data_IF_707182505134
#
_entry.id   IF_707182505134
#
_cell.length_a   1.000
_cell.length_b   1.000
_cell.length_c   1.000
_cell.angle_alpha   90.00
_cell.angle_beta   90.00
_cell.angle_gamma   90.00
#
_symmetry.space_group_name_H-M   'P 1'
#
loop_
_entity.id
_entity.type
_entity.pdbx_description
1 polymer ?
#
# COMPACT_ATOMS: atom_id res chain seq x y z
N UNK A 1 66.75 8.47 -52.28
CA UNK A 1 65.70 9.26 -51.49
C UNK A 1 65.11 8.19 -51.04
N UNK A 2 64.99 8.20 -49.50
CA UNK A 2 65.91 8.85 -48.46
C UNK A 2 66.22 8.32 -47.09
N UNK A 3 67.20 7.69 -47.32
CA UNK A 3 67.82 8.23 -45.68
C UNK A 3 67.35 7.37 -44.28
N UNK A 4 67.87 6.34 -43.85
CA UNK A 4 68.96 6.14 -42.76
C UNK A 4 68.29 6.37 -41.26
N UNK A 5 68.44 6.17 -40.30
CA UNK A 5 68.93 4.48 -39.32
C UNK A 5 68.98 4.95 -37.92
N UNK A 6 69.41 3.74 -37.67
CA UNK A 6 70.35 3.04 -36.21
C UNK A 6 69.15 3.02 -34.80
N UNK A 7 69.08 2.41 -34.29
CA UNK A 7 69.40 1.67 -32.82
C UNK A 7 69.57 2.21 -31.57
N UNK A 8 68.64 1.38 -30.90
CA UNK A 8 69.24 0.98 -29.41
C UNK A 8 68.33 1.07 -28.22
N UNK A 9 68.38 0.66 -27.20
CA UNK A 9 68.49 0.94 -26.05
C UNK A 9 67.32 1.13 -24.65
N UNK A 10 66.77 0.15 -24.09
CA UNK A 10 67.05 -0.29 -22.82
C UNK A 10 65.78 0.34 -21.66
N UNK A 11 65.67 -0.19 -20.76
CA UNK A 11 64.69 -0.65 -19.42
C UNK A 11 63.67 -0.38 -18.34
N UNK A 12 62.44 0.14 -18.26
CA UNK A 12 61.89 0.45 -17.15
C UNK A 12 60.94 -0.25 -17.09
N UNK A 13 60.02 -1.05 -15.71
CA UNK A 13 60.67 -0.71 -13.93
C UNK A 13 60.37 -1.98 -13.79
N UNK A 14 61.50 -2.21 -13.03
CA UNK A 14 61.28 -3.25 -11.52
C UNK A 14 61.08 -2.09 -10.52
N UNK A 15 59.81 -1.50 -10.41
CA UNK A 15 59.13 -0.39 -9.30
C UNK A 15 57.89 -1.04 -8.98
N UNK A 16 57.74 -1.55 -8.17
CA UNK A 16 56.08 -1.35 -7.53
C UNK A 16 55.68 -2.07 -6.80
N UNK A 17 56.30 -3.29 -6.47
CA UNK A 17 55.54 -4.54 -6.05
C UNK A 17 55.92 -4.32 -4.25
N UNK A 18 57.27 -3.43 -4.27
CA UNK A 18 57.53 -3.11 -2.64
C UNK A 18 57.04 -2.37 -1.91
N UNK A 19 55.85 -1.38 -2.55
CA UNK A 19 55.56 -0.44 -1.75
C UNK A 19 53.95 -0.98 -1.59
N UNK A 20 53.59 -1.78 -1.70
CA UNK A 20 52.05 -2.10 -1.58
C UNK A 20 52.23 -2.78 -0.15
N UNK A 21 52.98 -3.30 -0.08
CA UNK A 21 53.39 -4.07 1.48
C UNK A 21 54.02 -3.32 3.04
N UNK A 22 54.38 -2.09 2.78
CA UNK A 22 54.74 -0.82 3.90
C UNK A 22 53.35 -0.03 3.99
N UNK A 23 53.00 0.31 3.66
CA UNK A 23 51.72 1.01 3.79
C UNK A 23 50.44 0.15 4.71
N UNK A 24 50.61 -0.38 5.23
CA UNK A 24 49.97 -1.21 6.15
C UNK A 24 50.36 -1.07 7.74
N UNK A 25 51.29 0.13 7.94
CA UNK A 25 51.86 0.25 9.23
C UNK A 25 51.38 1.44 9.65
N UNK A 26 50.60 1.95 10.54
CA UNK A 26 50.14 3.42 11.28
C UNK A 26 48.95 4.24 10.23
N UNK A 27 48.18 3.84 10.71
CA UNK A 27 47.06 4.19 11.41
C UNK A 27 46.09 3.46 12.85
N UNK A 28 46.69 3.17 13.68
CA UNK A 28 45.91 2.68 15.22
C UNK A 28 45.91 4.51 15.55
N UNK A 29 44.56 4.23 15.76
CA UNK A 29 43.91 5.62 17.03
C UNK A 29 43.11 4.29 17.84
N UNK A 30 43.70 4.41 18.97
CA UNK A 30 43.09 2.99 19.85
C UNK A 30 42.31 3.56 20.59
N UNK A 31 40.54 3.54 19.94
CA UNK A 31 39.64 2.66 20.72
C UNK A 31 39.16 1.53 19.96
N UNK A 32 40.05 0.76 19.97
CA UNK A 32 39.23 -0.38 18.91
C UNK A 32 38.43 -1.16 19.88
N UNK A 33 37.21 -1.16 19.74
CA UNK A 33 36.26 -2.00 20.00
C UNK A 33 36.07 -3.27 19.13
N UNK A 34 35.83 -4.66 19.53
CA UNK A 34 35.60 -5.32 18.90
C UNK A 34 34.62 -5.82 18.35
N UNK A 35 33.96 -5.97 16.78
CA UNK A 35 32.84 -6.60 16.50
C UNK A 35 32.86 -7.95 16.03
N UNK A 36 32.21 -8.56 16.11
CA UNK A 36 31.68 -9.94 16.46
C UNK A 36 30.46 -9.31 15.13
N UNK A 37 30.25 -10.52 14.16
CA UNK A 37 28.73 -10.53 13.72
C UNK A 37 27.88 -12.22 13.21
N UNK A 38 27.22 -11.92 13.27
CA UNK A 38 25.91 -12.84 13.46
C UNK A 38 24.64 -12.78 12.37
N UNK A 39 24.55 -13.46 11.56
CA UNK A 39 23.28 -13.79 11.01
C UNK A 39 22.07 -14.17 11.16
N UNK A 40 21.02 -13.68 11.29
CA UNK A 40 19.79 -13.96 12.46
C UNK A 40 19.16 -15.93 11.78
N UNK A 41 18.33 -16.06 12.16
CA UNK A 41 18.18 -16.93 12.16
C UNK A 41 19.23 -18.43 11.66
N UNK A 42 20.66 -18.17 12.05
CA UNK A 42 21.61 -18.98 11.75
C UNK A 42 21.24 -20.28 12.87
N UNK A 43 21.40 -21.50 12.37
CA UNK A 43 21.45 -23.08 12.78
C UNK A 43 21.88 -23.20 14.23
N UNK A 44 21.22 -23.59 15.57
CA UNK A 44 22.16 -24.09 16.45
C UNK A 44 23.36 -24.71 16.38
N UNK A 45 24.53 -24.36 16.78
CA UNK A 45 25.85 -24.69 16.46
C UNK A 45 27.02 -23.59 15.91
N UNK A 46 25.89 -22.81 15.19
CA UNK A 46 26.55 -21.66 13.70
C UNK A 46 27.73 -21.55 14.74
N UNK A 47 29.16 -20.72 14.30
CA UNK A 47 30.15 -20.30 14.79
C UNK A 47 30.25 -19.02 14.76
N UNK A 48 30.63 -18.23 16.01
CA UNK A 48 30.67 -16.46 15.38
C UNK A 48 32.07 -16.65 15.75
N UNK A 49 32.35 -16.37 14.46
CA UNK A 49 34.23 -16.30 13.63
C UNK A 49 34.92 -14.93 14.24
N UNK A 50 36.26 -14.96 14.61
CA UNK A 50 37.10 -13.65 15.18
C UNK A 50 37.15 -13.96 16.72
N UNK A 51 35.84 -14.10 17.30
CA UNK A 51 36.19 -13.92 18.71
C UNK A 51 36.82 -14.56 19.43
N UNK A 52 36.91 -15.67 19.41
CA UNK A 52 38.24 -17.15 19.75
C UNK A 52 39.54 -16.45 19.54
N UNK A 53 39.78 -15.92 18.29
CA UNK A 53 40.95 -15.43 17.55
C UNK A 53 41.17 -14.24 18.43
N UNK A 54 40.50 -13.40 18.43
CA UNK A 54 40.32 -12.23 19.50
C UNK A 54 40.68 -12.18 20.83
N UNK A 55 39.87 -13.26 21.55
CA UNK A 55 39.99 -13.85 22.66
C UNK A 55 41.69 -14.03 23.28
N UNK A 56 42.27 -15.02 22.29
CA UNK A 56 43.13 -15.47 22.45
C UNK A 56 44.54 -14.66 22.60
N UNK A 57 44.28 -13.60 21.24
CA UNK A 57 45.05 -12.64 20.92
C UNK A 57 45.58 -11.77 22.73
N UNK A 58 44.65 -11.22 23.24
CA UNK A 58 44.81 -11.12 24.55
C UNK A 58 45.20 -12.16 25.63
N UNK A 59 45.05 -13.46 25.28
CA UNK A 59 46.06 -14.07 26.20
C UNK A 59 47.76 -13.93 25.80
N UNK A 60 48.16 -12.85 26.98
CA UNK A 60 49.64 -13.21 27.07
C UNK A 60 50.82 -14.43 27.60
N UNK A 61 49.63 -15.36 27.06
CA UNK A 61 50.50 -16.89 27.18
C UNK A 61 50.36 -17.52 28.57
N UNK A 62 49.57 -16.58 28.97
CA UNK A 62 48.57 -17.44 30.20
C UNK A 62 47.32 -18.11 30.52
N UNK A 63 46.75 -19.08 31.31
CA UNK A 63 45.84 -20.07 30.84
C UNK A 63 45.15 -19.62 31.70
N UNK A 64 43.59 -19.09 30.66
CA UNK A 64 42.59 -18.46 31.10
C UNK A 64 41.62 -19.42 31.03
N UNK A 65 40.54 -19.25 31.19
CA UNK A 65 39.11 -19.89 31.29
C UNK A 65 38.22 -18.26 31.07
N UNK A 66 37.12 -18.78 29.94
CA UNK A 66 36.60 -17.72 29.41
C UNK A 66 35.13 -18.23 29.65
N UNK A 67 34.31 -16.80 30.41
CA UNK A 67 32.85 -17.17 31.18
C UNK A 67 32.04 -16.20 30.24
N UNK A 68 31.13 -16.24 29.76
CA UNK A 68 30.11 -15.73 29.36
C UNK A 68 29.00 -14.98 30.16
N UNK A 69 29.04 -13.50 30.31
CA UNK A 69 28.30 -13.22 31.46
C UNK A 69 26.87 -12.50 31.06
N UNK A 70 26.07 -12.22 31.53
CA UNK A 70 24.86 -12.10 31.58
C UNK A 70 23.29 -13.06 31.31
N UNK A 71 22.47 -12.40 31.92
CA UNK A 71 20.74 -13.16 31.52
C UNK A 71 20.49 -12.48 30.80
N UNK A 72 20.91 -11.35 29.80
CA UNK A 72 19.85 -10.89 28.65
C UNK A 72 19.76 -11.53 27.83
N UNK A 73 18.77 -10.86 26.80
CA UNK A 73 18.50 -11.60 25.97
C UNK A 73 19.16 -12.72 25.05
N UNK A 74 20.17 -11.69 24.58
CA UNK A 74 21.14 -12.35 23.59
C UNK A 74 22.61 -13.22 24.36
N UNK A 75 22.65 -13.33 25.37
CA UNK A 75 23.43 -13.71 26.10
C UNK A 75 23.18 -15.14 26.45
N UNK A 76 21.78 -15.75 26.47
CA UNK A 76 20.80 -16.58 26.60
C UNK A 76 20.82 -17.41 25.27
N UNK A 77 21.13 -16.75 23.87
CA UNK A 77 20.92 -17.22 23.66
C UNK A 77 22.61 -18.15 22.59
N UNK A 78 23.15 -17.77 23.02
CA UNK A 78 24.60 -18.09 22.79
C UNK A 78 25.32 -19.19 23.52
N UNK A 79 26.58 -19.53 23.42
CA UNK A 79 27.27 -20.59 24.24
C UNK A 79 28.85 -20.16 23.76
N UNK A 80 29.44 -19.98 24.92
CA UNK A 80 30.85 -19.85 24.90
C UNK A 80 31.81 -20.36 25.39
N UNK A 81 32.97 -21.50 24.60
CA UNK A 81 33.82 -22.68 25.12
C UNK A 81 34.61 -21.93 25.67
N UNK A 82 34.22 -22.51 27.02
CA UNK A 82 35.24 -22.14 28.18
C UNK A 82 36.80 -22.23 28.06
N UNK A 83 37.40 -22.75 27.06
CA UNK A 83 38.78 -23.25 26.95
C UNK A 83 39.46 -22.37 25.81
N UNK A 84 38.80 -22.19 24.73
CA UNK A 84 38.99 -22.09 23.04
C UNK A 84 38.36 -20.97 22.89
N UNK A 85 37.77 -20.29 23.40
CA UNK A 85 36.57 -19.14 23.49
C UNK A 85 36.23 -19.22 22.29
N UNK A 86 35.69 -20.00 21.86
CA UNK A 86 34.61 -20.25 20.80
C UNK A 86 33.40 -19.78 20.60
N UNK A 87 32.97 -18.58 20.78
CA UNK A 87 31.55 -18.42 20.30
C UNK A 87 30.65 -19.03 19.31
N UNK A 88 29.07 -19.91 19.79
CA UNK A 88 28.39 -20.25 18.85
C UNK A 88 27.10 -19.90 19.43
N UNK A 89 26.12 -20.09 18.62
CA UNK A 89 24.57 -19.90 18.31
C UNK A 89 24.05 -21.10 19.33
N UNK A 90 23.32 -20.82 20.02
CA UNK A 90 22.54 -22.22 21.37
C UNK A 90 20.85 -22.18 20.81
N UNK A 91 20.14 -21.24 20.59
CA UNK A 91 19.25 -20.95 20.29
C UNK A 91 18.80 -19.93 18.98
N UNK A 92 18.02 -19.86 19.17
CA UNK A 92 17.19 -18.78 17.41
C UNK A 92 17.55 -17.43 17.96
N UNK A 93 17.86 -16.80 17.04
CA UNK A 93 18.69 -15.51 17.33
C UNK A 93 17.27 -14.53 15.68
N UNK A 94 16.32 -13.82 16.62
CA UNK A 94 15.41 -13.21 15.55
C UNK A 94 15.71 -11.92 15.80
N UNK A 95 15.96 -10.92 15.11
CA UNK A 95 16.39 -9.19 14.88
C UNK A 95 15.19 -9.02 15.55
N UNK A 96 14.08 -9.04 14.73
CA UNK A 96 12.66 -8.11 15.06
C UNK A 96 12.71 -8.39 16.54
N UNK A 97 12.65 -9.58 17.20
CA UNK A 97 12.72 -9.86 18.79
C UNK A 97 13.80 -8.71 19.62
N UNK A 98 14.91 -8.60 19.26
CA UNK A 98 16.34 -8.48 20.32
C UNK A 98 16.59 -6.70 19.48
N UNK A 99 15.54 -6.54 18.54
CA UNK A 99 16.21 -4.76 18.19
C UNK A 99 14.72 -4.54 17.30
N UNK A 100 13.19 -4.21 18.62
CA UNK A 100 12.39 -3.77 17.72
C UNK A 100 12.41 -2.41 17.65
N UNK A 101 13.28 -1.63 18.44
CA UNK A 101 13.37 -0.10 17.96
C UNK A 101 14.35 0.43 17.10
N UNK A 102 15.30 -0.80 16.14
CA UNK A 102 15.91 -0.07 14.89
C UNK A 102 15.12 0.26 13.81
N UNK A 103 13.94 -0.31 13.78
CA UNK A 103 12.46 0.29 13.16
C UNK A 103 11.93 1.77 12.79
N UNK A 104 12.45 2.02 14.97
CA UNK A 104 11.62 3.67 15.22
C UNK A 104 11.85 4.56 14.64
N UNK A 105 13.15 4.55 13.36
CA UNK A 105 13.68 6.15 13.25
C UNK A 105 12.65 6.56 11.96
N UNK A 106 11.57 5.58 11.83
CA UNK A 106 10.47 5.43 10.99
C UNK A 106 8.93 5.88 11.31
N UNK A 107 8.78 5.55 12.41
CA UNK A 107 7.29 6.43 12.99
C UNK A 107 7.52 7.48 14.30
N UNK A 108 7.14 8.53 13.80
CA UNK A 108 7.36 9.16 14.88
C UNK A 108 5.17 9.49 15.06
N UNK A 109 4.81 8.75 15.37
CA UNK A 109 3.29 8.70 15.75
C UNK A 109 2.84 6.99 16.02
N UNK A 110 3.51 6.78 17.43
CA UNK A 110 3.04 5.43 18.21
C UNK A 110 2.73 5.97 19.96
N UNK A 111 2.42 6.71 20.23
CA UNK A 111 2.43 7.41 21.47
C UNK A 111 1.23 6.87 21.84
N UNK A 112 0.69 5.61 22.27
CA UNK A 112 -0.58 4.94 22.63
C UNK A 112 -0.10 4.09 23.46
N UNK A 113 0.52 4.26 24.84
CA UNK A 113 0.79 3.08 26.07
C UNK A 113 -0.93 3.15 26.54
N UNK A 114 -1.57 2.22 25.91
CA UNK A 114 -2.62 1.59 27.00
C UNK A 114 -2.08 0.59 27.58
N UNK A 115 -2.12 1.05 28.92
CA UNK A 115 -2.07 0.65 30.30
C UNK A 115 -3.31 -0.42 30.14
N UNK A 116 -2.79 -1.62 30.48
CA UNK A 116 -3.23 -2.36 31.15
C UNK A 116 -3.48 -4.30 30.77
N UNK A 117 -1.93 -4.76 31.19
CA UNK A 117 -2.20 -5.74 31.90
C UNK A 117 -0.69 -6.55 32.59
N UNK A 118 -0.83 -6.76 33.42
CA UNK A 118 0.33 -7.28 34.46
C UNK A 118 0.94 -8.92 33.98
N UNK A 119 2.04 -8.72 32.80
CA UNK A 119 2.67 -9.81 33.13
C UNK A 119 4.08 -9.44 33.25
N UNK A 120 4.45 -10.26 34.39
CA UNK A 120 5.51 -10.18 35.51
C UNK A 120 6.94 -10.52 35.03
N UNK A 121 7.56 -10.26 33.73
CA UNK A 121 8.89 -10.42 33.63
C UNK A 121 9.60 -9.56 32.63
N UNK A 122 8.85 -7.63 32.90
CA UNK A 122 9.94 -6.94 32.35
C UNK A 122 10.84 -6.44 33.47
N UNK A 123 11.87 -7.18 33.67
CA UNK A 123 13.36 -6.53 34.57
C UNK A 123 13.89 -5.76 33.20
N UNK A 124 13.50 -4.74 33.13
CA UNK A 124 15.08 -3.52 33.63
C UNK A 124 15.99 -3.95 32.87
N UNK A 125 15.98 -4.28 31.39
CA UNK A 125 16.74 -3.69 30.13
C UNK A 125 16.82 -2.46 29.30
N UNK A 126 16.45 -1.41 30.12
CA UNK A 126 16.39 -0.36 29.61
C UNK A 126 18.03 0.53 29.84
N UNK A 127 19.01 -1.36 28.23
CA UNK A 127 20.55 -0.41 28.33
C UNK A 127 20.36 -0.42 26.84
N UNK A 128 21.03 0.94 26.60
CA UNK A 128 21.51 1.81 25.66
C UNK A 128 22.08 1.04 24.97
N UNK A 129 21.43 0.71 23.45
CA UNK A 129 22.29 -0.29 22.57
C UNK A 129 22.81 1.06 21.79
N UNK A 130 24.27 1.34 21.73
CA UNK A 130 24.96 2.06 21.44
C UNK A 130 24.40 2.29 19.82
N UNK A 131 23.93 3.23 19.08
CA UNK A 131 23.86 3.66 17.58
C UNK A 131 25.20 3.98 17.37
N UNK A 132 25.68 2.42 16.40
CA UNK A 132 26.31 3.04 15.07
C UNK A 132 25.48 3.31 14.17
N UNK A 133 25.14 4.22 13.35
CA UNK A 133 25.54 4.08 12.31
C UNK A 133 25.70 4.14 11.27
N UNK A 134 25.47 3.29 10.07
CA UNK A 134 26.56 3.03 9.06
C UNK A 134 26.46 4.10 8.38
N UNK A 135 27.42 4.03 7.32
CA UNK A 135 27.44 4.79 6.45
C UNK A 135 26.28 5.28 5.08
N UNK A 136 25.93 4.28 5.21
CA UNK A 136 23.85 4.08 4.44
C UNK A 136 23.06 4.94 5.10
N UNK A 137 23.26 5.46 6.85
CA UNK A 137 22.47 5.92 7.67
C UNK A 137 20.91 4.87 8.15
N UNK A 138 21.34 3.05 8.16
CA UNK A 138 20.75 2.13 8.90
C UNK A 138 21.09 2.48 10.06
N UNK A 139 20.01 2.12 10.95
CA UNK A 139 20.53 1.63 12.07
C UNK A 139 20.55 0.09 11.78
N UNK A 140 22.10 -0.60 12.81
CA UNK A 140 22.41 -1.81 12.80
C UNK A 140 22.12 -2.38 13.96
N UNK A 141 21.03 -3.53 14.10
CA UNK A 141 21.19 -4.23 15.63
C UNK A 141 22.30 -4.33 16.03
N UNK A 142 22.91 -4.11 16.62
CA UNK A 142 23.78 -3.99 17.53
C UNK A 142 24.10 -4.53 19.32
N UNK A 143 24.07 -5.53 19.82
CA UNK A 143 24.12 -6.12 21.22
C UNK A 143 25.57 -5.90 21.48
N UNK A 144 25.49 -5.92 23.11
CA UNK A 144 26.73 -6.62 23.56
C UNK A 144 26.80 -7.24 24.61
N UNK A 145 28.02 -8.00 24.16
CA UNK A 145 28.25 -9.07 25.00
C UNK A 145 29.82 -8.92 26.01
N UNK A 146 29.42 -9.45 27.52
CA UNK A 146 30.31 -9.39 28.62
C UNK A 146 30.87 -10.63 28.87
N UNK A 147 32.51 -10.48 28.48
CA UNK A 147 33.11 -11.94 28.84
C UNK A 147 33.94 -12.01 29.86
N UNK A 148 34.12 -12.61 30.92
CA UNK A 148 35.09 -12.93 32.05
C UNK A 148 36.76 -13.64 31.30
N UNK A 149 37.53 -12.84 31.38
CA UNK A 149 38.96 -13.90 31.57
C UNK A 149 39.03 -14.25 32.97
N UNK A 150 38.96 -15.50 33.14
CA UNK A 150 39.17 -15.80 34.68
C UNK A 150 40.29 -16.66 34.80
N UNK A 151 41.57 -16.33 34.93
CA UNK A 151 42.79 -16.92 35.12
C UNK A 151 42.70 -18.51 35.63
N UNK A 152 43.46 -19.16 34.77
CA UNK A 152 43.64 -21.02 36.12
C UNK A 152 44.67 -20.90 36.84
N UNK A 153 44.66 -20.70 37.86
CA UNK A 153 45.62 -21.00 38.91
C UNK A 153 46.42 -22.36 39.11
N UNK A 154 47.78 -22.60 38.19
CA UNK A 154 47.99 -23.80 38.45
C UNK A 154 48.01 -24.35 39.93
N UNK A 155 47.62 -25.22 40.14
CA UNK A 155 47.62 -26.03 41.66
C UNK A 155 49.00 -26.65 41.25
N UNK A 156 50.00 -26.40 41.74
CA UNK A 156 51.31 -26.75 42.29
C UNK A 156 50.81 -27.81 43.16
N UNK A 157 50.84 -29.21 43.00
CA UNK A 157 51.14 -30.00 43.55
C UNK A 157 52.19 -30.77 44.19
N UNK A 158 52.90 -29.79 44.47
CA UNK A 158 54.17 -30.69 45.15
C UNK A 158 54.54 -31.33 46.15
N UNK A 159 54.88 -32.74 46.35
CA UNK A 159 54.61 -33.12 47.45
C UNK A 159 56.05 -32.72 48.70
N UNK A 160 56.35 -32.14 49.15
CA UNK A 160 56.87 -31.48 50.13
C UNK A 160 56.59 -30.02 50.39
N UNK A 161 56.42 -29.71 51.39
CA UNK A 161 56.02 -28.68 51.77
C UNK A 161 57.26 -28.29 52.37
N UNK A 162 57.20 -26.69 51.22
CA UNK A 162 58.78 -25.56 51.61
C UNK A 162 58.49 -24.57 50.32
N UNK A 163 57.83 -23.64 50.98
CA UNK A 163 57.33 -22.45 50.03
C UNK A 163 58.89 -21.41 50.01
N UNK A 164 59.41 -21.16 48.10
CA UNK A 164 59.90 -19.98 48.18
C UNK A 164 58.63 -19.13 47.29
N UNK A 165 58.93 -17.88 47.49
CA UNK A 165 58.89 -16.78 46.78
C UNK A 165 57.33 -16.68 45.87
N UNK A 166 55.97 -16.65 45.97
CA UNK A 166 55.13 -15.55 45.17
C UNK A 166 55.31 -14.08 45.22
N UNK A 167 56.02 -13.72 44.23
CA UNK A 167 55.52 -12.04 44.69
C UNK A 167 55.54 -12.06 42.71
N UNK A 168 54.89 -11.02 42.15
CA UNK A 168 54.10 -10.72 41.49
C UNK A 168 54.10 -11.77 40.23
N UNK A 169 52.48 -12.10 40.12
CA UNK A 169 51.98 -12.39 38.99
C UNK A 169 50.57 -13.01 39.29
N UNK A 170 49.45 -11.79 39.56
CA UNK A 170 47.96 -11.76 40.00
C UNK A 170 47.52 -11.88 38.59
N UNK A 171 47.17 -12.98 37.82
CA UNK A 171 46.30 -12.55 36.75
C UNK A 171 44.89 -12.79 37.54
N UNK A 172 44.78 -11.13 36.87
CA UNK A 172 43.59 -10.65 37.31
C UNK A 172 42.26 -11.52 36.33
N UNK A 173 41.10 -11.67 37.03
CA UNK A 173 39.73 -11.43 36.19
C UNK A 173 39.68 -10.35 35.45
N UNK A 174 39.59 -10.01 34.01
CA UNK A 174 39.60 -9.04 33.19
C UNK A 174 37.96 -9.34 32.67
N UNK A 175 37.07 -8.32 32.42
CA UNK A 175 36.33 -7.97 31.66
C UNK A 175 36.62 -7.61 30.40
N UNK A 176 35.80 -8.29 29.47
CA UNK A 176 36.18 -7.29 27.76
C UNK A 176 34.45 -7.39 27.27
N UNK A 177 34.44 -6.35 26.36
CA UNK A 177 33.31 -6.05 26.20
C UNK A 177 33.28 -6.59 24.29
N UNK A 178 32.44 -7.49 24.07
CA UNK A 178 32.25 -7.49 22.69
C UNK A 178 30.82 -6.93 21.97
N UNK A 179 30.85 -5.93 20.96
CA UNK A 179 29.90 -5.77 20.02
C UNK A 179 29.42 -6.78 19.04
N UNK A 180 28.30 -7.22 19.25
CA UNK A 180 27.48 -8.48 18.71
C UNK A 180 26.51 -7.68 17.15
N UNK A 181 26.96 -7.52 15.77
CA UNK A 181 26.22 -7.22 14.78
C UNK A 181 25.13 -8.42 14.46
N UNK A 182 24.08 -7.81 14.89
CA UNK A 182 23.11 -8.98 13.90
C UNK A 182 22.90 -8.72 12.84
N UNK A 183 23.24 -9.41 11.64
CA UNK A 183 22.83 -8.85 10.55
C UNK A 183 21.55 -9.68 10.15
N UNK A 184 20.87 -8.38 9.69
CA UNK A 184 19.03 -8.92 9.15
C UNK A 184 18.94 -9.89 7.46
N UNK A 185 18.04 -10.70 7.85
CA UNK A 185 17.79 -11.41 6.75
C UNK A 185 16.37 -11.32 6.21
N UNK A 186 16.30 -11.37 4.97
CA UNK A 186 14.69 -11.10 4.02
C UNK A 186 13.42 -12.48 4.59
N UNK A 187 13.29 -12.71 6.28
CA UNK A 187 12.39 -13.67 6.73
C UNK A 187 11.33 -13.38 6.79
N UNK A 188 11.16 -12.03 7.24
CA UNK A 188 9.53 -11.24 7.29
C UNK A 188 8.94 -10.55 5.42
N UNK A 189 7.36 -10.82 5.43
CA UNK A 189 7.16 -10.20 4.88
C UNK A 189 6.13 -8.91 4.55
N UNK A 190 5.63 -8.23 3.81
CA UNK A 190 4.84 -7.26 4.10
C UNK A 190 3.63 -7.81 4.54
N UNK A 191 3.19 -6.84 5.47
CA UNK A 191 1.71 -7.10 6.43
C UNK A 191 1.20 -5.97 6.17
N UNK A 192 -0.62 -6.06 6.36
CA UNK A 192 -1.38 -5.30 6.26
C UNK A 192 -2.23 -5.19 7.76
N UNK A 193 -1.75 -4.27 8.60
CA UNK A 193 -2.14 -3.79 9.68
C UNK A 193 -3.92 -4.02 10.01
N UNK A 194 -4.69 -2.69 8.74
CA UNK A 194 -5.80 -2.78 8.66
C UNK A 194 -6.71 -3.80 8.52
N UNK A 195 -6.42 -4.98 8.09
CA UNK A 195 -7.11 -6.11 7.88
C UNK A 195 -7.18 -5.75 5.80
N UNK A 196 -8.47 -7.24 5.99
CA UNK A 196 -8.99 -7.55 4.46
C UNK A 196 -10.05 -7.93 4.92
N UNK A 197 -10.95 -6.84 4.21
CA UNK A 197 -11.14 -5.69 2.82
C UNK A 197 -10.83 -4.50 3.27
N UNK A 198 -9.98 -3.78 2.66
CA UNK A 198 -10.13 -2.46 2.80
C UNK A 198 -10.99 -1.53 1.99
N UNK A 199 -11.76 -0.53 2.27
CA UNK A 199 -12.72 -0.20 1.72
C UNK A 199 -12.54 1.33 1.40
N UNK A 200 -12.55 2.21 -0.04
CA UNK A 200 -12.74 3.72 -0.44
C UNK A 200 -14.14 4.16 -1.07
N UNK A 201 -14.64 5.17 -0.99
CA UNK A 201 -15.79 5.42 -1.52
C UNK A 201 -15.02 6.61 -2.50
N UNK A 202 -15.06 6.91 -3.39
CA UNK A 202 -14.94 7.92 -4.75
C UNK A 202 -16.59 8.53 -4.89
N UNK A 203 -16.92 9.56 -5.34
CA UNK A 203 -18.43 10.23 -5.91
C UNK A 203 -17.82 10.11 -7.12
N UNK A 204 -19.05 10.15 -7.79
CA UNK A 204 -19.05 9.90 -9.52
C UNK A 204 -18.61 10.98 -9.82
N UNK A 205 -18.56 11.65 -11.26
CA UNK A 205 -18.26 12.53 -11.61
C UNK A 205 -18.67 12.90 -12.77
N UNK A 206 -19.89 12.49 -13.59
CA UNK A 206 -20.65 11.95 -14.73
C UNK A 206 -20.28 13.16 -16.20
N UNK A 207 -20.03 14.58 -15.47
CA UNK A 207 -20.13 15.72 -16.40
C UNK A 207 -18.83 15.95 -16.67
N UNK A 208 -17.46 15.25 -16.52
CA UNK A 208 -16.44 15.61 -16.66
C UNK A 208 -16.30 15.55 -18.37
N UNK A 209 -16.90 16.20 -19.11
CA UNK A 209 -17.25 15.97 -20.54
C UNK A 209 -15.62 17.36 -21.20
N UNK A 210 -15.46 16.41 -22.72
CA UNK A 210 -14.89 17.03 -22.92
C UNK A 210 -12.89 16.48 -23.33
N UNK A 211 -13.14 15.58 -24.25
CA UNK A 211 -11.12 15.22 -24.58
C UNK A 211 -10.80 14.18 -23.45
N UNK A 212 -11.03 12.90 -22.77
CA UNK A 212 -10.63 11.75 -22.41
C UNK A 212 -9.74 10.90 -23.43
N UNK A 213 -8.69 11.06 -24.07
CA UNK A 213 -8.12 10.19 -24.81
C UNK A 213 -7.20 9.18 -23.96
N UNK A 214 -7.80 7.15 -24.59
CA UNK A 214 -6.77 6.63 -23.54
C UNK A 214 -5.47 7.12 -24.15
N UNK A 215 -4.31 7.32 -22.90
CA UNK A 215 -2.91 7.64 -22.99
C UNK A 215 -2.65 6.12 -24.16
N UNK A 216 -2.54 6.39 -25.61
CA UNK A 216 -1.99 5.19 -26.06
C UNK A 216 -0.15 5.25 -26.00
N UNK A 217 0.27 4.28 -26.08
CA UNK A 217 1.96 3.90 -25.76
C UNK A 217 2.33 5.15 -26.81
N UNK A 218 3.58 6.08 -26.45
CA UNK A 218 5.03 6.15 -27.30
C UNK A 218 4.45 7.27 -28.51
N UNK A 219 4.69 8.80 -28.02
CA UNK A 219 5.51 8.95 -29.07
C UNK A 219 5.52 10.92 -28.79
N UNK A 220 7.10 10.91 -28.70
CA UNK A 220 7.85 11.92 -28.84
C UNK A 220 7.75 13.06 -29.99
N UNK A 221 7.13 14.30 -29.43
CA UNK A 221 7.14 15.24 -30.05
C UNK A 221 7.35 16.70 -29.43
N UNK A 222 8.49 16.99 -29.60
CA UNK A 222 9.44 18.89 -29.42
C UNK A 222 8.45 19.38 -29.92
N UNK A 223 7.99 20.99 -28.80
CA UNK A 223 7.25 21.60 -29.16
C UNK A 223 6.42 22.89 -28.50
N UNK A 224 7.11 23.65 -28.22
CA UNK A 224 7.10 25.16 -27.49
C UNK A 224 5.82 25.96 -27.72
N UNK A 225 4.97 26.10 -27.16
CA UNK A 225 3.57 26.86 -27.79
C UNK A 225 2.46 27.17 -26.04
N UNK A 226 2.31 28.30 -25.69
CA UNK A 226 1.51 28.73 -24.73
C UNK A 226 0.19 28.06 -24.80
N UNK A 227 -0.35 27.57 -23.67
CA UNK A 227 -1.95 27.46 -23.27
C UNK A 227 -1.72 26.32 -22.02
N UNK A 228 -1.86 27.43 -21.03
CA UNK A 228 -2.43 26.61 -19.44
C UNK A 228 -3.68 26.60 -19.78
N UNK A 229 -4.29 25.18 -19.76
CA UNK A 229 -5.52 24.91 -19.24
C UNK A 229 -5.06 24.38 -17.90
N UNK A 230 -6.01 25.16 -16.96
CA UNK A 230 -5.79 24.54 -15.54
C UNK A 230 -6.91 23.17 -15.29
N UNK A 231 -6.06 22.06 -15.70
CA UNK A 231 -6.98 20.42 -15.75
C UNK A 231 -6.08 20.10 -14.43
N UNK A 232 -5.87 20.99 -13.60
CA UNK A 232 -4.81 20.29 -12.08
C UNK A 232 -5.84 20.17 -10.77
N UNK A 233 -6.99 20.87 -10.58
CA UNK A 233 -7.46 21.04 -9.43
C UNK A 233 -8.91 20.10 -9.08
N UNK A 234 -8.95 19.47 -10.08
CA UNK A 234 -10.57 18.33 -10.02
C UNK A 234 -9.91 16.96 -9.42
N UNK A 235 -9.10 16.21 -9.96
CA UNK A 235 -8.63 15.14 -9.87
C UNK A 235 -7.85 15.34 -8.28
N UNK A 236 -7.34 16.15 -7.95
CA UNK A 236 -6.57 16.33 -7.39
C UNK A 236 -7.13 16.01 -5.46
N UNK A 237 -8.37 16.50 -6.03
CA UNK A 237 -9.22 17.28 -4.58
C UNK A 237 -10.00 15.58 -4.24
N UNK A 238 -10.21 14.84 -5.01
CA UNK A 238 -10.42 13.23 -4.38
C UNK A 238 -9.93 12.15 -4.45
N UNK A 239 -8.27 12.37 -3.98
CA UNK A 239 -7.58 11.78 -3.64
C UNK A 239 -7.99 10.80 -2.09
N UNK A 240 -7.84 9.43 -1.85
CA UNK A 240 -7.94 8.95 -0.94
C UNK A 240 -6.50 8.90 -0.38
N UNK A 241 -6.53 8.15 1.08
CA UNK A 241 -5.13 7.74 1.49
C UNK A 241 -5.36 5.97 1.74
N UNK A 242 -4.20 5.45 1.82
CA UNK A 242 -4.48 4.19 2.39
C UNK A 242 -3.25 3.77 3.57
N UNK A 243 -2.91 3.55 4.56
CA UNK A 243 -2.34 2.90 4.87
C UNK A 243 -1.18 1.69 4.79
N UNK A 244 0.15 2.13 4.59
CA UNK A 244 0.96 1.58 4.04
C UNK A 244 1.30 -0.13 4.54
N UNK A 245 1.20 -1.46 3.96
CA UNK A 245 1.54 -2.56 4.89
C UNK A 245 3.05 -2.15 5.24
N UNK A 246 3.52 -2.65 6.56
CA UNK A 246 4.39 -2.59 7.06
C UNK A 246 4.98 -4.49 6.69
N UNK A 247 6.47 -3.49 7.21
CA UNK A 247 7.58 -5.04 6.75
C UNK A 247 8.14 -5.20 8.15
N UNK A 248 8.57 -6.04 9.18
CA UNK A 248 9.93 -5.75 10.31
C UNK A 248 11.09 -5.81 9.58
N UNK A 249 11.19 -6.13 8.84
CA UNK A 249 13.12 -6.18 8.21
C UNK A 249 13.65 -5.10 7.96
N UNK A 250 15.02 -4.38 7.61
CA UNK A 250 15.75 -3.57 7.46
C UNK A 250 15.91 -3.23 6.35
N UNK A 251 15.85 -2.37 5.78
CA UNK A 251 16.90 -1.54 4.93
C UNK A 251 15.98 -1.96 3.45
N UNK A 252 16.91 -2.69 2.25
CA UNK A 252 16.00 -3.33 1.14
C UNK A 252 14.77 -3.84 1.63
N UNK A 253 14.91 -5.03 2.74
CA UNK A 253 14.39 -5.95 2.76
C UNK A 253 13.06 -5.70 3.93
N UNK A 254 13.08 -4.06 3.86
CA UNK A 254 11.72 -3.84 4.33
C UNK A 254 11.48 -2.77 3.22
N UNK A 255 11.84 -2.38 2.47
CA UNK A 255 11.82 -1.71 1.26
C UNK A 255 10.50 -2.26 0.83
N UNK A 256 9.11 -1.60 0.34
CA UNK A 256 8.22 -1.72 -0.27
C UNK A 256 7.54 -1.25 -1.32
N UNK A 257 7.47 -2.08 -2.54
CA UNK A 257 6.81 -1.44 -3.84
C UNK A 257 5.34 -1.90 -3.32
N UNK A 258 4.59 -1.45 -4.56
CA UNK A 258 3.14 -1.17 -4.23
C UNK A 258 2.49 -1.58 -5.96
N UNK A 259 1.44 -2.17 -5.90
CA UNK A 259 0.67 -2.25 -7.41
C UNK A 259 -0.73 -2.78 -6.78
N UNK A 260 -1.41 -2.06 -7.73
CA UNK A 260 -3.13 -2.35 -7.87
C UNK A 260 -2.94 -3.50 -9.02
N UNK A 261 -4.31 -4.93 -8.41
CA UNK A 261 -4.01 -5.51 -9.79
C UNK A 261 -5.80 -5.43 -9.52
N UNK A 262 -6.69 -6.92 -10.60
CA UNK A 262 -7.87 -7.01 -11.32
C UNK A 262 -8.11 -6.13 -11.73
N UNK A 263 -9.58 -6.30 -12.39
CA UNK A 263 -10.27 -5.56 -13.25
C UNK A 263 -10.50 -4.19 -12.81
N UNK A 264 -10.42 -3.34 -13.99
CA UNK A 264 -10.37 -1.69 -13.71
C UNK A 264 -9.09 -1.20 -12.48
N UNK A 265 -8.33 -1.52 -12.34
CA UNK A 265 -7.14 -1.00 -11.82
C UNK A 265 -6.93 0.28 -12.68
N UNK A 266 -6.73 -0.18 -14.09
CA UNK A 266 -6.62 0.62 -14.72
C UNK A 266 -7.03 2.13 -14.74
N UNK A 267 -8.34 2.55 -14.43
CA UNK A 267 -9.52 3.51 -13.74
C UNK A 267 -8.53 4.62 -12.79
N UNK A 268 -7.70 4.04 -11.75
CA UNK A 268 -6.62 4.64 -10.57
C UNK A 268 -5.44 4.58 -10.78
N UNK A 269 -5.03 5.55 -9.99
CA UNK A 269 -3.48 5.76 -9.81
C UNK A 269 -3.31 5.54 -8.25
N UNK A 270 -1.68 4.90 -7.95
CA UNK A 270 -1.72 4.56 -6.95
C UNK A 270 -0.29 5.33 -6.99
N UNK A 271 -0.11 6.35 -5.94
CA UNK A 271 0.92 7.60 -5.45
C UNK A 271 1.27 7.16 -4.44
N UNK A 272 2.32 6.41 -4.12
CA UNK A 272 3.49 6.09 -2.82
C UNK A 272 4.31 7.20 -2.39
N UNK A 273 3.30 8.69 -2.24
CA UNK A 273 4.15 9.63 -1.56
C UNK A 273 5.34 10.11 -1.79
N UNK A 274 6.13 9.53 -2.67
CA UNK A 274 7.61 10.01 -3.09
C UNK A 274 7.32 10.31 -4.30
N UNK A 275 7.74 12.13 -4.53
CA UNK A 275 7.91 12.57 -5.77
C UNK A 275 9.24 12.07 -6.86
N UNK A 276 8.12 10.95 -7.32
CA UNK A 276 8.80 10.65 -8.37
C UNK A 276 9.26 11.52 -9.69
N UNK A 277 10.02 12.21 -9.66
CA UNK A 277 10.69 13.43 -10.18
C UNK A 277 10.49 12.76 -11.90
N UNK A 278 9.91 13.29 -12.94
CA UNK A 278 9.60 12.83 -13.99
C UNK A 278 10.68 12.69 -14.89
N UNK A 279 11.88 13.54 -14.66
CA UNK A 279 12.87 12.95 -14.95
C UNK A 279 13.61 12.12 -15.08
N UNK A 280 13.14 11.25 -13.67
CA UNK A 280 14.11 9.37 -13.36
C UNK A 280 13.68 8.34 -14.53
N UNK A 281 12.61 8.73 -14.37
CA UNK A 281 11.71 7.72 -15.89
C UNK A 281 11.94 7.89 -17.19
N UNK A 282 12.75 9.18 -17.55
CA UNK A 282 13.55 9.81 -19.05
C UNK A 282 14.91 9.00 -19.17
N UNK A 283 15.61 8.76 -18.03
CA UNK A 283 16.48 8.39 -18.01
C UNK A 283 16.60 6.50 -18.29
N UNK A 284 15.86 6.00 -17.30
CA UNK A 284 15.66 4.39 -17.36
C UNK A 284 15.53 4.32 -18.87
N UNK A 285 14.84 4.40 -19.28
CA UNK A 285 14.45 4.27 -20.80
C UNK A 285 15.48 4.38 -21.95
N UNK A 286 16.76 5.01 -21.74
CA UNK A 286 18.40 5.11 -22.49
C UNK A 286 19.19 3.94 -22.08
N UNK A 287 19.29 3.42 -21.24
CA UNK A 287 20.57 2.28 -20.12
C UNK A 287 19.65 1.70 -19.97
N UNK A 288 20.01 -0.14 -20.80
CA UNK A 288 19.18 -0.98 -20.74
C UNK A 288 19.67 -1.84 -19.01
N UNK A 289 20.99 -1.33 -18.80
CA UNK A 289 21.31 -1.99 -17.00
C UNK A 289 21.20 -1.11 -16.09
N UNK A 290 20.75 0.18 -16.27
CA UNK A 290 20.34 1.27 -15.00
C UNK A 290 19.51 0.76 -13.98
N UNK A 291 20.23 0.39 -13.15
CA UNK A 291 19.46 -0.04 -11.66
C UNK A 291 19.30 1.86 -11.45
N UNK A 292 18.12 2.33 -10.70
CA UNK A 292 18.00 3.61 -10.10
C UNK A 292 18.67 3.50 -9.12
N UNK A 293 19.59 4.29 -9.02
CA UNK A 293 20.39 4.16 -7.96
C UNK A 293 19.20 4.99 -6.86
N UNK A 294 19.03 4.08 -5.63
CA UNK A 294 18.07 4.28 -4.50
C UNK A 294 18.12 6.37 -4.37
N UNK A 295 17.49 6.82 -4.64
CA UNK A 295 17.24 8.21 -4.64
C UNK A 295 16.71 8.33 -3.09
N UNK A 296 17.97 8.62 -2.07
CA UNK A 296 17.71 9.31 -0.85
C UNK A 296 16.85 8.58 0.32
N UNK A 297 16.68 7.45 0.62
CA UNK A 297 15.77 6.90 1.81
C UNK A 297 15.71 7.82 2.50
N UNK A 298 15.07 9.02 2.90
CA UNK A 298 14.29 10.26 3.72
C UNK A 298 12.97 9.94 3.23
N UNK A 299 12.34 10.12 4.26
CA UNK A 299 10.96 10.05 4.99
C UNK A 299 9.79 9.18 4.08
N UNK A 300 9.37 7.84 4.63
CA UNK A 300 8.16 7.26 4.12
C UNK A 300 6.99 7.18 5.20
N UNK A 301 6.66 8.36 5.98
CA UNK A 301 5.83 8.39 6.66
C UNK A 301 4.44 8.24 5.80
N UNK A 302 4.39 8.95 4.98
CA UNK A 302 2.73 9.42 4.58
C UNK A 302 2.18 8.08 3.79
N UNK A 303 0.99 8.09 3.83
CA UNK A 303 0.03 6.97 3.39
C UNK A 303 0.15 7.12 2.17
N UNK A 304 0.05 6.07 1.49
CA UNK A 304 -0.28 5.43 0.09
C UNK A 304 -1.80 6.57 -0.79
N UNK A 305 -1.43 7.67 -1.84
CA UNK A 305 -2.33 8.00 -1.92
C UNK A 305 -3.09 7.54 -3.47
N UNK A 306 -4.42 7.11 -3.52
CA UNK A 306 -5.27 6.89 -4.67
C UNK A 306 -6.35 7.43 -5.06
N UNK A 307 -6.21 7.78 -6.28
CA UNK A 307 -6.98 8.76 -6.90
C UNK A 307 -7.88 8.08 -8.40
N UNK A 308 -9.20 8.55 -8.48
CA UNK A 308 -9.16 8.05 -10.20
C UNK A 308 -8.65 8.95 -11.43
N UNK A 309 -8.34 8.09 -12.16
CA UNK A 309 -7.70 8.97 -13.17
C UNK A 309 -8.93 8.92 -14.54
N UNK A 310 -9.63 8.38 -14.64
CA UNK A 310 -10.68 8.43 -15.29
C UNK A 310 -12.22 9.54 -14.87
N UNK A 311 -12.79 9.96 -15.18
CA UNK A 311 -14.52 10.47 -14.81
C UNK A 311 -15.12 9.00 -14.38
N UNK A 312 -15.00 8.76 -13.10
CA UNK A 312 -16.28 7.33 -13.08
C UNK A 312 -17.37 7.86 -12.69
N UNK A 313 -18.73 6.78 -13.10
CA UNK A 313 -19.95 6.80 -13.34
C UNK A 313 -20.25 5.48 -13.17
N UNK A 314 -21.39 5.64 -11.82
CA UNK A 314 -22.05 4.53 -11.57
C UNK A 314 -22.75 3.68 -12.48
N UNK A 315 -23.18 4.10 -13.46
CA UNK A 315 -24.49 3.68 -14.25
C UNK A 315 -24.04 3.11 -15.56
N UNK A 316 -22.68 3.47 -15.84
CA UNK A 316 -22.06 2.96 -17.02
C UNK A 316 -21.98 1.33 -16.88
N UNK A 317 -21.88 0.63 -17.96
CA UNK A 317 -22.12 -0.65 -17.82
C UNK A 317 -20.75 -1.22 -18.17
N UNK A 318 -19.82 0.01 -18.81
CA UNK A 318 -18.07 -1.07 -19.26
C UNK A 318 -17.02 -1.07 -18.39
N UNK A 319 -17.81 -0.50 -16.36
CA UNK A 319 -16.96 -0.89 -15.62
C UNK A 319 -17.40 -1.98 -15.47
N UNK A 320 -16.12 -2.42 -14.86
CA UNK A 320 -16.05 -3.87 -14.34
C UNK A 320 -16.92 -4.15 -13.08
N UNK A 321 -16.64 -2.86 -12.45
CA UNK A 321 -17.65 -3.16 -11.44
C UNK A 321 -19.36 -2.80 -11.73
N UNK A 322 -19.85 -4.11 -11.61
CA UNK A 322 -21.46 -4.17 -11.88
C UNK A 322 -21.68 -3.53 -10.53
N UNK A 323 -22.85 -2.19 -10.72
CA UNK A 323 -23.28 -1.63 -9.58
C UNK A 323 -22.34 -0.51 -8.83
N UNK A 324 -21.26 -0.36 -9.24
CA UNK A 324 -20.16 0.88 -8.82
C UNK A 324 -19.65 0.41 -7.72
N UNK A 325 -18.43 -0.68 -7.73
CA UNK A 325 -17.93 -1.57 -7.26
C UNK A 325 -16.79 -2.07 -7.77
N UNK A 326 -15.40 -1.92 -7.67
CA UNK A 326 -14.56 -2.53 -7.76
C UNK A 326 -14.07 -2.81 -7.17
N UNK A 327 -13.56 -4.66 -7.14
CA UNK A 327 -13.13 -5.75 -6.43
C UNK A 327 -11.59 -5.75 -6.82
N UNK A 328 -10.32 -5.27 -5.88
CA UNK A 328 -9.39 -5.23 -6.69
C UNK A 328 -8.74 -5.75 -5.80
N UNK A 329 -6.92 -6.24 -5.88
CA UNK A 329 -6.29 -6.24 -4.95
C UNK A 329 -4.92 -5.46 -4.79
N UNK A 330 -4.33 -5.35 -3.98
CA UNK A 330 -3.50 -3.92 -3.14
C UNK A 330 -2.48 -4.94 -3.08
N UNK A 331 -1.27 -5.29 -3.70
CA UNK A 331 -0.10 -6.19 -3.37
C UNK A 331 0.99 -5.14 -3.33
N UNK A 332 1.36 -5.31 -2.17
CA UNK A 332 2.95 -4.88 -1.47
C UNK A 332 3.79 -6.23 -1.63
N UNK A 333 5.18 -5.81 -2.17
CA UNK A 333 6.31 -6.91 -2.54
C UNK A 333 7.70 -5.84 -2.04
N UNK A 334 8.30 -6.26 -1.05
CA UNK A 334 9.41 -5.99 -0.81
C UNK A 334 10.80 -6.12 -2.08
N UNK A 335 11.90 -5.50 -1.70
CA UNK A 335 12.83 -5.37 -1.99
C UNK A 335 14.27 -6.09 -1.46
N UNK A 336 13.86 -7.23 -0.94
CA UNK A 336 14.62 -8.41 -0.48
C UNK A 336 14.61 -9.50 -1.76
N UNK A 337 15.74 -10.45 -1.20
CA UNK A 337 16.41 -11.60 -1.77
C UNK A 337 16.12 -12.93 -1.04
N UNK A 338 14.94 -13.94 -1.40
CA UNK A 338 14.14 -13.71 -2.33
C UNK A 338 12.76 -12.58 -2.27
N UNK A 339 12.18 -11.58 -2.96
CA UNK A 339 11.28 -11.02 -2.18
C UNK A 339 9.75 -11.80 -1.96
N UNK A 340 9.57 -11.18 -0.85
CA UNK A 340 8.14 -11.72 -0.53
C UNK A 340 7.14 -10.64 -0.78
N UNK A 341 5.66 -10.64 -0.51
CA UNK A 341 4.60 -10.47 -0.70
C UNK A 341 3.33 -10.47 -0.13
N UNK A 342 2.68 -9.32 0.36
CA UNK A 342 1.70 -9.34 1.00
C UNK A 342 0.50 -8.62 0.14
N UNK A 343 -0.54 -9.35 0.56
CA UNK A 343 -1.71 -8.65 -0.14
C UNK A 343 -2.98 -8.77 0.80
N UNK A 344 -4.01 -7.52 0.01
CA UNK A 344 -5.24 -6.99 0.69
C UNK A 344 -5.88 -6.89 -0.21
N UNK A 345 -7.41 -7.13 -0.14
CA UNK A 345 -8.70 -7.18 -0.81
C UNK A 345 -8.79 -5.48 -0.57
N UNK A 346 -8.83 -4.76 -2.14
CA UNK A 346 -8.95 -3.08 -1.87
C UNK A 346 -10.96 -3.32 -2.38
N UNK A 347 -11.66 -2.74 -1.80
CA UNK A 347 -13.03 -2.50 -2.60
C UNK A 347 -13.02 -1.25 -2.39
N UNK A 348 -13.38 -1.00 -3.90
CA UNK A 348 -13.69 0.73 -4.24
C UNK A 348 -15.30 0.96 -4.60
N UNK A 349 -16.22 1.93 -3.65
CA UNK A 349 -16.91 2.44 -4.02
C UNK A 349 -17.27 3.34 -5.02
N UNK A 350 -18.03 3.65 -5.89
CA UNK A 350 -18.72 4.84 -6.38
C UNK A 350 -20.16 4.93 -5.67
N UNK A 351 -19.96 6.22 -5.36
CA UNK A 351 -20.79 6.82 -4.45
C UNK A 351 -21.56 7.59 -5.67
N UNK A 352 -22.97 7.03 -5.78
CA UNK A 352 -23.97 8.14 -6.76
C UNK A 352 -24.40 9.09 -6.38
N UNK A 353 -24.34 10.03 -7.12
CA UNK A 353 -24.75 11.37 -7.70
C UNK A 353 -26.11 11.82 -8.95
N UNK A 354 -27.46 11.98 -8.36
CA UNK A 354 -28.69 12.08 -8.73
C UNK A 354 -28.35 12.54 -10.32
N UNK A 355 -27.69 12.52 -11.18
CA UNK A 355 -27.79 12.69 -12.42
C UNK A 355 -28.53 11.81 -13.72
N UNK A 356 -29.05 10.95 -13.23
CA UNK A 356 -30.30 10.17 -14.45
C UNK A 356 -31.94 11.15 -13.82
N UNK A 357 -32.37 11.41 -15.24
CA UNK A 357 -33.58 11.86 -15.03
C UNK A 357 -34.54 10.08 -14.74
N UNK A 358 -35.84 10.28 -14.75
CA UNK A 358 -36.79 9.20 -14.49
C UNK A 358 -37.11 9.12 -15.98
N UNK A 359 -36.77 8.23 -16.56
CA UNK A 359 -37.40 7.56 -18.23
C UNK A 359 -38.82 6.71 -17.71
N UNK A 360 -39.79 7.35 -18.81
CA UNK A 360 -40.99 6.54 -18.78
C UNK A 360 -40.93 5.49 -19.59
N UNK A 361 -41.49 4.06 -20.06
CA UNK A 361 -41.25 3.37 -21.11
C UNK A 361 -42.68 2.49 -21.44
N UNK A 362 -42.77 1.95 -22.44
CA UNK A 362 -43.97 1.84 -23.19
C UNK A 362 -44.04 0.44 -23.91
N UNK A 363 -44.32 -0.58 -23.18
CA UNK A 363 -44.14 -1.93 -23.65
C UNK A 363 -44.88 -2.31 -25.75
N UNK A 364 -46.20 -1.06 -25.81
CA UNK A 364 -45.99 -1.15 -27.34
C UNK A 364 -45.06 -0.28 -28.58
N UNK A 365 -44.05 0.18 -27.65
CA UNK A 365 -43.09 1.25 -28.66
C UNK A 365 -42.07 0.50 -29.08
N UNK A 366 -42.14 -1.02 -29.34
CA UNK A 366 -41.07 -1.59 -30.09
C UNK A 366 -40.86 -0.86 -31.37
N UNK A 367 -39.96 -0.17 -31.69
CA UNK A 367 -39.16 0.55 -33.26
C UNK A 367 -40.77 -0.13 -34.37
N UNK A 368 -41.67 0.49 -34.92
CA UNK A 368 -42.48 0.30 -35.45
C UNK A 368 -41.68 1.08 -37.32
N UNK A 369 -41.33 0.01 -38.22
CA UNK A 369 -41.40 0.18 -39.10
C UNK A 369 -42.33 -0.21 -39.74
N UNK A 370 -43.28 1.02 -39.29
CA UNK A 370 -44.99 1.00 -40.05
C UNK A 370 -45.03 2.62 -40.49
N UNK A 371 -45.03 2.47 -41.81
CA UNK A 371 -45.30 3.68 -42.67
C UNK A 371 -47.32 4.40 -41.93
N UNK A 372 -47.28 5.47 -41.79
CA UNK A 372 -48.30 6.48 -41.63
C UNK A 372 -47.50 7.57 -41.29
N UNK A 373 -48.19 8.34 -42.09
CA UNK A 373 -47.43 9.95 -43.01
C UNK A 373 -48.26 11.20 -41.97
N UNK A 374 -47.91 10.83 -40.38
CA UNK A 374 -47.73 11.26 -39.45
C UNK A 374 -46.64 11.44 -38.73
N UNK A 375 -45.55 11.00 -38.99
CA UNK A 375 -44.26 10.87 -38.31
C UNK A 375 -43.26 12.32 -38.98
N UNK A 376 -44.03 12.97 -39.01
CA UNK A 376 -42.96 14.61 -39.45
C UNK A 376 -43.43 15.81 -38.21
N UNK A 377 -43.83 15.51 -37.76
CA UNK A 377 -44.37 16.84 -36.49
C UNK A 377 -42.58 16.66 -35.36
N UNK A 378 -41.65 17.11 -36.05
CA UNK A 378 -40.81 17.50 -35.19
C UNK A 378 -40.31 17.25 -33.86
N UNK A 379 -39.02 17.11 -33.47
CA UNK A 379 -38.26 16.96 -32.27
C UNK A 379 -38.11 18.39 -31.55
N UNK A 380 -39.62 19.12 -31.04
CA UNK A 380 -40.02 19.69 -30.35
C UNK A 380 -40.36 19.32 -28.98
N UNK A 381 -41.40 17.79 -28.84
CA UNK A 381 -41.95 17.39 -27.62
C UNK A 381 -40.68 16.01 -27.46
N UNK A 382 -39.95 16.44 -27.18
CA UNK A 382 -38.72 15.56 -26.67
C UNK A 382 -38.95 14.82 -25.11
N UNK A 383 -39.88 13.66 -25.33
CA UNK A 383 -39.99 13.12 -23.97
C UNK A 383 -41.34 12.33 -23.59
N UNK A 384 -42.34 12.78 -24.27
CA UNK A 384 -43.78 12.78 -24.24
C UNK A 384 -44.06 11.07 -24.65
N UNK A 385 -44.18 9.84 -23.85
CA UNK A 385 -44.28 8.78 -23.92
C UNK A 385 -46.31 8.45 -23.70
N UNK A 386 -46.46 8.39 -25.14
CA UNK A 386 -48.43 7.71 -25.16
C UNK A 386 -48.49 6.82 -24.69
N UNK A 387 -49.70 6.33 -23.02
CA UNK A 387 -49.80 5.68 -22.82
C UNK A 387 -51.85 5.26 -23.54
N UNK A 388 -52.09 3.93 -23.75
CA UNK A 388 -53.64 3.64 -24.11
C UNK A 388 -53.65 2.57 -23.45
N UNK A 389 -54.81 2.18 -23.53
CA UNK A 389 -55.62 1.74 -22.66
C UNK A 389 -55.31 0.00 -23.67
N UNK A 390 -54.71 -1.42 -23.19
CA UNK A 390 -55.07 -2.35 -23.72
C UNK A 390 -55.66 -3.00 -25.06
N UNK A 391 -56.46 -2.31 -24.78
CA UNK A 391 -58.34 -2.41 -25.73
C UNK A 391 -58.62 -1.50 -26.63
N UNK A 392 -57.61 -0.07 -26.64
CA UNK A 392 -57.95 1.01 -27.32
C UNK A 392 -58.79 2.09 -26.64
N UNK A 393 -59.85 1.60 -26.06
CA UNK A 393 -61.36 2.23 -25.70
C UNK A 393 -61.67 1.45 -24.00
N UNK A 394 -62.12 2.57 -23.60
CA UNK A 394 -62.65 2.21 -22.08
C UNK A 394 -64.28 2.10 -22.26
N UNK A 395 -64.73 1.12 -21.78
CA UNK A 395 -66.39 0.85 -21.45
C UNK A 395 -66.85 2.27 -20.50
N UNK A 396 -67.58 2.64 -20.76
CA UNK A 396 -68.59 3.44 -20.28
C UNK A 396 -69.29 2.91 -18.73
N UNK A 397 -69.36 1.38 -18.70
CA UNK A 397 -70.08 0.46 -17.60
C UNK A 397 -68.45 0.33 -16.91
N UNK A 398 -67.60 0.67 -17.18
CA UNK A 398 -66.41 -0.17 -15.96
C UNK A 398 -66.49 0.77 -14.54
N UNK A 399 -66.71 -0.70 -13.47
CA UNK A 399 -67.10 -0.04 -12.59
C UNK A 399 -66.26 1.11 -11.97
N UNK A 400 -66.33 1.64 -10.90
CA UNK A 400 -65.52 2.18 -10.01
C UNK A 400 -63.97 1.71 -9.26
N UNK A 401 -63.41 1.95 -9.36
CA UNK A 401 -61.80 1.48 -8.92
C UNK A 401 -60.65 0.14 -9.77
N UNK A 402 -61.53 0.38 -11.08
CA UNK A 402 -61.12 -0.53 -12.23
C UNK A 402 -60.05 0.14 -13.05
N UNK A 403 -58.63 -0.89 -12.95
CA UNK A 403 -57.58 -0.60 -13.31
C UNK A 403 -57.47 -0.46 -15.27
N UNK A 404 -57.42 0.98 -15.33
CA UNK A 404 -57.29 1.18 -16.80
C UNK A 404 -55.78 1.45 -17.74
N UNK A 405 -54.71 1.57 -16.96
CA UNK A 405 -53.61 1.19 -17.16
C UNK A 405 -52.78 1.65 -16.05
N UNK A 406 -51.39 0.83 -16.11
CA UNK A 406 -50.00 1.04 -14.99
C UNK A 406 -49.14 0.99 -16.30
N UNK A 407 -48.37 2.64 -15.57
CA UNK A 407 -47.51 3.08 -16.30
C UNK A 407 -45.77 2.21 -15.92
N UNK A 408 -45.35 2.54 -16.61
CA UNK A 408 -43.98 2.27 -16.22
C UNK A 408 -42.54 3.06 -16.44
N UNK A 409 -41.87 3.35 -15.37
CA UNK A 409 -40.77 4.14 -15.75
C UNK A 409 -39.33 3.27 -14.83
N UNK A 410 -38.56 3.55 -15.23
CA UNK A 410 -37.20 3.39 -14.71
C UNK A 410 -36.32 4.99 -14.26
N UNK A 411 -35.67 4.91 -13.57
CA UNK A 411 -34.37 5.79 -12.93
C UNK A 411 -33.08 4.66 -12.84
N UNK A 412 -32.28 5.58 -13.36
CA UNK A 412 -30.77 4.62 -13.48
C UNK A 412 -29.96 4.61 -11.87
N UNK A 413 -30.19 5.71 -11.50
CA UNK A 413 -29.36 6.01 -10.13
C UNK A 413 -29.62 5.22 -8.87
N UNK A 414 -29.28 4.88 -7.99
CA UNK A 414 -29.45 3.54 -6.89
C UNK A 414 -30.42 4.82 -5.65
N UNK A 415 -31.16 4.12 -4.82
CA UNK A 415 -31.64 4.11 -3.67
C UNK A 415 -32.91 5.39 -3.36
N UNK A 416 -32.94 6.04 -2.75
CA UNK A 416 -33.29 7.65 -2.90
C UNK A 416 -33.27 8.20 -4.04
N UNK A 417 -32.51 7.89 -4.76
CA UNK A 417 -32.35 9.24 -6.17
C UNK A 417 -32.91 8.61 -7.03
N UNK A 418 -32.88 7.10 -7.05
CA UNK A 418 -34.29 6.03 -8.07
C UNK A 418 -35.79 6.30 -7.56
N UNK A 419 -36.22 6.63 -6.30
CA UNK A 419 -37.59 6.49 -6.02
C UNK A 419 -38.19 7.21 -6.83
N UNK A 420 -39.09 6.57 -7.48
CA UNK A 420 -40.35 7.31 -8.13
C UNK A 420 -41.10 7.45 -7.53
N UNK A 421 -42.30 8.60 -7.79
CA UNK A 421 -43.35 9.09 -7.64
C UNK A 421 -44.46 9.52 -8.56
N UNK A 422 -45.30 8.65 -8.58
CA UNK A 422 -46.44 8.78 -9.98
C UNK A 422 -47.80 9.95 -9.38
N UNK A 423 -47.62 10.95 -10.18
CA UNK A 423 -48.57 12.33 -10.12
C UNK A 423 -49.06 12.48 -11.64
N UNK A 424 -50.24 13.28 -11.51
CA UNK A 424 -50.97 13.83 -12.91
C UNK A 424 -50.18 15.25 -12.67
N UNK A 425 -49.63 15.60 -13.39
CA UNK A 425 -49.14 16.58 -14.22
C UNK A 425 -49.77 17.99 -13.50
N UNK A 426 -49.40 18.93 -12.46
CA UNK A 426 -50.02 19.96 -12.03
C UNK A 426 -51.31 21.20 -13.12
N UNK A 427 -50.57 20.63 -14.45
CA UNK A 427 -51.28 21.34 -15.57
C UNK A 427 -52.70 21.00 -16.14
N UNK A 428 -53.04 19.04 -15.77
CA UNK A 428 -54.01 18.69 -16.36
C UNK A 428 -54.64 18.03 -15.37
N UNK A 429 -54.31 18.05 -13.90
CA UNK A 429 -54.56 17.04 -12.45
C UNK A 429 -56.30 17.25 -12.03
N UNK A 430 -56.52 19.05 -12.57
CA UNK A 430 -57.55 19.13 -11.96
C UNK A 430 -58.83 18.01 -12.70
N UNK A 431 -58.82 18.17 -14.16
CA UNK A 431 -59.56 17.16 -14.92
C UNK A 431 -59.20 15.89 -14.99
N UNK A 432 -57.60 15.38 -14.81
CA UNK A 432 -57.52 13.94 -14.61
C UNK A 432 -58.32 13.58 -12.97
N UNK A 433 -58.32 14.25 -12.28
CA UNK A 433 -58.25 14.01 -10.54
C UNK A 433 -60.33 13.91 -10.76
N UNK A 434 -60.75 14.29 -11.30
CA UNK A 434 -62.01 14.51 -11.34
C UNK A 434 -62.34 12.90 -11.95
N UNK A 435 -62.26 12.29 -13.02
CA UNK A 435 -62.43 10.50 -12.53
C UNK A 435 -61.66 9.58 -13.12
N UNK A 436 -60.22 9.83 -12.76
CA UNK A 436 -59.00 9.00 -12.23
C UNK A 436 -58.62 9.61 -11.10
N UNK A 437 -57.75 7.84 -10.30
CA UNK A 437 -56.35 8.38 -9.81
C UNK A 437 -55.70 7.28 -10.27
N UNK A 438 -54.21 8.47 -9.92
CA UNK A 438 -53.16 7.64 -9.98
C UNK A 438 -52.66 7.41 -8.71
N UNK A 439 -51.49 6.20 -8.38
CA UNK A 439 -51.09 5.53 -7.59
C UNK A 439 -49.91 6.20 -7.69
N UNK A 440 -49.12 6.08 -6.20
CA UNK A 440 -48.07 7.09 -6.56
C UNK A 440 -46.96 6.44 -6.50
N UNK A 441 -46.84 5.08 -6.26
CA UNK A 441 -46.08 4.15 -5.86
C UNK A 441 -46.00 3.41 -7.06
N UNK A 442 -46.70 2.74 -7.85
CA UNK A 442 -47.05 1.68 -8.70
C UNK A 442 -47.59 2.49 -10.23
N UNK A 443 -47.82 4.03 -9.91
CA UNK A 443 -48.00 4.61 -11.65
C UNK A 443 -49.57 3.86 -11.84
N UNK A 444 -50.81 3.05 -11.35
CA UNK A 444 -51.74 1.98 -11.59
C UNK A 444 -52.74 3.92 -11.86
N UNK A 445 -53.43 3.56 -12.82
CA UNK A 445 -54.63 4.41 -13.20
C UNK A 445 -55.73 3.61 -12.92
N UNK A 446 -56.30 4.17 -12.23
CA UNK A 446 -57.95 3.92 -12.03
C UNK A 446 -59.20 4.73 -11.96
N UNK A 447 -60.46 4.16 -11.93
CA UNK A 447 -61.36 5.23 -12.62
C UNK A 447 -62.04 5.61 -11.15
N UNK A 448 -62.20 6.57 -10.11
CA UNK A 448 -62.86 7.18 -9.28
C UNK A 448 -64.28 7.58 -9.60
N UNK A 449 -64.88 7.82 -10.59
CA UNK A 449 -65.86 8.27 -10.83
C UNK A 449 -66.75 7.54 -12.05
N UNK A 450 -67.66 7.15 -12.52
CA UNK A 450 -68.47 6.23 -13.29
C UNK A 450 -68.18 7.40 -14.40
N UNK A 451 -68.35 6.81 -15.47
CA UNK A 451 -67.98 7.31 -17.09
C UNK A 451 -69.27 7.11 -17.79
N UNK A 452 -69.85 7.97 -18.52
CA UNK A 452 -70.47 8.60 -19.02
C UNK A 452 -70.74 9.03 -20.33
N UNK A 453 -70.89 8.20 -21.26
CA UNK A 453 -70.54 8.56 -22.77
C UNK A 453 -71.54 9.64 -23.17
N UNK A 454 -72.75 9.67 -22.95
CA UNK A 454 -74.49 10.30 -23.60
C UNK A 454 -73.47 11.74 -22.85
N UNK A 455 -73.41 11.79 -21.28
CA UNK A 455 -73.60 12.97 -21.09
C UNK A 455 -72.19 13.45 -20.52
N UNK A 456 -71.05 12.54 -20.52
CA UNK A 456 -69.63 13.11 -19.86
C UNK A 456 -68.83 13.26 -21.23
N UNK A 457 -67.35 13.55 -20.62
CA UNK A 457 -66.42 13.48 -21.66
C UNK A 457 -65.91 11.98 -22.85
N UNK A 458 -66.49 12.42 -23.88
CA UNK A 458 -66.53 10.85 -24.86
C UNK A 458 -64.45 10.64 -25.04
N UNK A 459 -63.52 11.28 -24.88
CA UNK A 459 -62.11 11.36 -24.39
C UNK A 459 -61.57 12.19 -23.30
N UNK A 460 -60.49 11.51 -23.00
CA UNK A 460 -59.67 11.76 -21.77
C UNK A 460 -58.17 11.71 -22.12
N UNK A 461 -57.60 13.05 -22.02
CA UNK A 461 -56.20 13.59 -22.01
C UNK A 461 -55.67 14.01 -20.81
N UNK A 462 -54.62 13.36 -20.50
CA UNK A 462 -54.11 14.22 -19.27
C UNK A 462 -52.55 13.33 -19.34
N UNK A 463 -51.50 14.65 -18.67
CA UNK A 463 -50.20 14.20 -18.55
C UNK A 463 -49.86 13.92 -16.97
N UNK A 464 -49.31 12.64 -17.21
CA UNK A 464 -48.23 12.15 -16.04
C UNK A 464 -46.87 12.59 -15.62
N UNK A 465 -46.36 13.31 -14.85
CA UNK A 465 -45.43 13.21 -14.05
C UNK A 465 -44.50 12.69 -13.02
N UNK A 466 -43.57 12.53 -13.30
CA UNK A 466 -42.68 11.68 -11.87
C UNK A 466 -41.96 13.23 -11.40
N UNK A 467 -42.25 12.85 -10.39
CA UNK A 467 -41.65 13.85 -8.74
C UNK A 467 -40.28 12.99 -8.13
N UNK A 468 -39.27 13.36 -7.89
CA UNK A 468 -38.56 12.76 -7.44
C UNK A 468 -39.00 12.71 -5.92
N UNK A 469 -38.77 11.59 -4.58
CA UNK A 469 -38.87 11.62 -3.79
C UNK A 469 -38.47 12.41 -3.05
N UNK A 470 -38.73 13.47 -2.09
CA UNK A 470 -38.33 14.61 -0.86
C UNK A 470 -38.87 13.87 0.77
N UNK A 471 -37.71 13.34 1.66
CA UNK A 471 -37.73 13.58 2.79
C UNK A 471 -39.08 14.94 3.33
N UNK A 472 -38.77 15.68 2.94
CA UNK A 472 -39.11 17.11 3.96
C UNK A 472 -40.90 17.37 3.14
N UNK A 473 -41.53 16.57 2.59
CA UNK A 473 -43.14 17.06 2.52
C UNK A 473 -43.66 16.01 2.10
#
# INVERSE_FOLDING_TARGET
MMITTIGKCYPQMLLSVTIFITLFALFITTDASFHAEVVEESPVGTVIHGVAEFLNDLKSGAEFQYQLLGDDGVSRLLNLHPSTGQLRVRARIDREVLCPNANAIQNHNALFLGSENNDLFASSSAILGSKAENSQGVAECVQTLNILLVPRTKEIVGPTGLRPGVIDGISRTSRILIYLVIRDINDNAPIWTQGSPLEIGFVETPNAGLAWSPLESDAVTTGSGAGANNLGDSTTKNTRTIDRAFDPDLGLNSSIVYRLLGPGAEYFRLDDGGQSNIDDLKLANKIPDFLPQASTLTSRASPLQIRPIVPLDRETEDFSGRGGLFNLTLLATDMGLPPKTGSAILLIHVIDVNDHAPVFHNDRYQHGSGTSEIGRLNRIDGGLVVYRPSSGAIRETVPVGSLIIQLNATDRDVGPHAKLVYDFCPCDRSVAMEYFRVDPDFGRISVVKPLDYDHGPRQFQFKVSLIYWRPDR
#
